data_IF_949677737706
#
_entry.id   IF_949677737706
#
_cell.length_a   1.000
_cell.length_b   1.000
_cell.length_c   1.000
_cell.angle_alpha   90.00
_cell.angle_beta   90.00
_cell.angle_gamma   90.00
#
_symmetry.space_group_name_H-M   'P 1'
#
loop_
_entity.id
_entity.type
_entity.pdbx_description
1 polymer ?
#
# COMPACT_ATOMS: atom_id res chain seq x y z
N UNK A 1 -12.19 20.30 5.36
CA UNK A 1 -11.37 19.28 5.00
C UNK A 1 -11.33 17.99 6.02
N UNK A 2 -10.96 16.96 5.25
CA UNK A 2 -10.83 15.23 5.72
C UNK A 2 -9.56 15.13 6.24
N UNK A 3 -10.07 14.73 7.80
CA UNK A 3 -8.54 14.53 8.54
C UNK A 3 -8.79 12.67 8.61
N UNK A 4 -7.67 12.31 8.24
CA UNK A 4 -7.07 10.95 8.38
C UNK A 4 -6.68 10.24 9.28
N UNK A 5 -6.64 9.04 10.01
CA UNK A 5 -5.97 8.69 11.26
C UNK A 5 -5.85 7.08 10.32
N UNK A 6 -4.81 6.34 11.36
CA UNK A 6 -4.28 5.09 11.12
C UNK A 6 -4.32 4.53 12.27
N UNK A 7 -4.69 3.34 12.82
CA UNK A 7 -4.85 2.76 14.36
C UNK A 7 -3.86 1.25 13.57
N UNK A 8 -2.54 1.06 14.02
CA UNK A 8 -1.71 -0.26 13.85
C UNK A 8 -2.12 -1.69 14.37
N UNK A 9 -2.60 -1.51 15.38
CA UNK A 9 -3.16 -1.69 16.60
C UNK A 9 -4.66 -2.82 16.13
N UNK A 10 -5.44 -2.30 15.56
CA UNK A 10 -6.55 -2.28 14.99
C UNK A 10 -6.59 -2.36 13.75
N UNK A 11 -5.88 -2.31 12.88
CA UNK A 11 -6.10 -1.89 11.56
C UNK A 11 -6.95 -1.45 10.73
N UNK A 12 -7.48 -0.17 11.60
CA UNK A 12 -8.34 0.99 10.77
C UNK A 12 -7.56 1.65 10.60
N UNK A 13 -8.23 2.35 9.51
CA UNK A 13 -7.97 3.66 9.00
C UNK A 13 -9.53 4.83 8.89
N UNK A 14 -9.55 5.52 9.86
CA UNK A 14 -10.37 6.24 10.51
C UNK A 14 -10.63 8.15 9.57
N UNK A 15 -11.37 7.99 9.00
CA UNK A 15 -11.48 9.69 7.80
C UNK A 15 -12.87 10.14 8.59
N UNK A 16 -12.54 11.61 8.64
CA UNK A 16 -13.67 12.90 9.64
C UNK A 16 -14.00 13.32 8.73
N UNK A 17 -15.02 14.27 8.41
CA UNK A 17 -15.17 15.08 7.78
C UNK A 17 -16.67 15.79 8.11
N UNK A 18 -16.25 17.27 8.35
CA UNK A 18 -17.86 18.13 8.39
C UNK A 18 -18.37 18.38 7.26
N UNK A 19 -19.89 18.29 7.44
CA UNK A 19 -20.20 18.63 5.70
C UNK A 19 -21.78 19.46 6.33
N UNK A 20 -21.69 20.71 5.52
CA UNK A 20 -22.70 21.98 5.90
C UNK A 20 -23.86 21.87 5.44
N UNK A 21 -24.36 20.47 5.80
CA UNK A 21 -25.64 19.95 5.15
C UNK A 21 -26.33 18.97 6.31
N UNK A 22 -27.80 19.32 6.35
CA UNK A 22 -28.53 18.56 7.30
C UNK A 22 -28.12 16.62 7.12
N UNK A 23 -28.44 16.25 8.36
CA UNK A 23 -28.09 14.59 8.45
C UNK A 23 -28.74 13.96 7.34
N UNK A 24 -30.03 14.38 7.02
CA UNK A 24 -30.68 13.37 6.44
C UNK A 24 -30.60 13.58 4.40
N UNK A 25 -29.76 14.87 4.46
CA UNK A 25 -29.15 14.87 2.92
C UNK A 25 -27.72 14.01 3.06
N UNK A 26 -26.97 14.43 3.92
CA UNK A 26 -25.71 13.23 3.96
C UNK A 26 -26.10 12.05 3.87
N UNK A 27 -27.00 11.68 4.71
CA UNK A 27 -27.47 10.24 4.70
C UNK A 27 -28.05 9.20 3.65
N UNK A 28 -29.10 10.29 2.73
CA UNK A 28 -29.63 10.31 1.73
C UNK A 28 -28.18 9.55 -0.06
N UNK A 29 -27.39 10.54 0.61
CA UNK A 29 -26.15 10.44 -0.30
C UNK A 29 -25.08 9.14 -0.24
N UNK A 30 -24.68 9.08 1.00
CA UNK A 30 -24.28 7.70 1.45
C UNK A 30 -25.24 6.28 1.34
N UNK A 31 -26.51 6.31 1.43
CA UNK A 31 -27.64 5.24 1.51
C UNK A 31 -28.64 4.62 0.32
N UNK A 32 -28.05 5.44 -0.77
CA UNK A 32 -29.23 5.67 -1.86
C UNK A 32 -28.46 5.19 -2.95
N UNK A 33 -28.47 4.04 -3.54
CA UNK A 33 -27.13 3.64 -4.93
C UNK A 33 -27.28 4.22 -6.08
N UNK A 34 -28.40 4.93 -6.14
CA UNK A 34 -28.07 6.16 -7.46
C UNK A 34 -27.41 6.82 -7.16
N UNK A 35 -27.27 7.58 -6.11
CA UNK A 35 -26.30 8.86 -5.34
C UNK A 35 -24.97 8.00 -5.35
N UNK A 36 -25.59 6.98 -4.35
CA UNK A 36 -23.85 6.54 -4.31
C UNK A 36 -22.92 6.04 -5.89
N UNK A 37 -23.61 6.06 -6.65
CA UNK A 37 -22.91 5.85 -8.27
C UNK A 37 -22.37 6.59 -8.54
N UNK A 38 -23.39 8.21 -8.06
CA UNK A 38 -23.26 9.42 -8.70
C UNK A 38 -21.67 9.78 -8.55
N UNK A 39 -21.50 9.93 -7.21
CA UNK A 39 -20.20 10.28 -6.32
C UNK A 39 -18.89 9.54 -6.37
N UNK A 40 -19.12 8.18 -5.78
CA UNK A 40 -18.58 7.19 -6.86
C UNK A 40 -17.75 6.74 -7.59
N UNK A 41 -18.12 7.32 -8.78
CA UNK A 41 -18.18 7.50 -9.99
C UNK A 41 -17.85 5.58 -10.42
N UNK A 42 -18.74 5.15 -10.35
CA UNK A 42 -19.38 3.62 -10.08
C UNK A 42 -20.50 3.33 -11.13
N UNK A 43 -20.43 1.96 -11.62
CA UNK A 43 -21.11 1.31 -12.23
C UNK A 43 -22.09 0.60 -10.96
N UNK A 44 -23.50 0.89 -10.77
CA UNK A 44 -24.47 0.17 -9.54
C UNK A 44 -24.97 -1.57 -10.59
N UNK A 45 -24.99 -2.56 -10.62
CA UNK A 45 -24.82 -3.58 -11.07
C UNK A 45 -26.29 -3.81 -10.57
N UNK A 46 -27.50 -3.37 -9.96
CA UNK A 46 -28.50 -4.06 -9.61
C UNK A 46 -29.38 -2.78 -9.81
N UNK A 47 -30.48 -2.94 -8.78
CA UNK A 47 -31.46 -2.21 -9.40
C UNK A 47 -30.87 -0.93 -8.40
N UNK A 48 -31.07 0.39 -9.20
CA UNK A 48 -30.55 1.69 -8.69
C UNK A 48 -31.64 2.49 -7.58
N UNK A 49 -32.95 1.60 -7.57
CA UNK A 49 -34.15 2.09 -7.16
C UNK A 49 -34.39 1.22 -5.97
N UNK A 50 -33.41 0.35 -5.51
CA UNK A 50 -33.49 -0.43 -4.63
C UNK A 50 -33.00 -0.01 -2.99
N UNK A 51 -34.17 -0.27 -1.97
CA UNK A 51 -33.69 0.47 -0.99
C UNK A 51 -32.22 -0.20 0.29
N UNK A 52 -31.56 0.22 0.80
CA UNK A 52 -30.55 -0.43 0.89
C UNK A 52 -31.59 -0.95 2.67
N UNK A 53 -30.91 -1.99 3.28
CA UNK A 53 -31.49 -2.83 4.80
C UNK A 53 -30.69 -3.32 5.18
N UNK A 54 -30.57 -3.90 5.97
CA UNK A 54 -29.42 -4.85 6.83
C UNK A 54 -30.02 -6.15 5.61
N UNK A 55 -28.74 -7.27 5.60
CA UNK A 55 -28.61 -7.92 4.63
C UNK A 55 -29.02 -7.82 3.33
N UNK A 56 -28.84 -6.85 2.93
CA UNK A 56 -29.52 -6.58 1.45
C UNK A 56 -27.64 -6.71 0.95
N UNK A 57 -28.16 -7.47 -0.37
CA UNK A 57 -26.50 -7.57 -0.79
C UNK A 57 -26.74 -6.64 -2.08
N UNK A 58 -25.52 -5.88 -2.49
CA UNK A 58 -24.83 -5.32 -3.40
C UNK A 58 -23.85 -4.95 -4.25
N UNK A 59 -23.85 -4.90 -6.02
CA UNK A 59 -22.70 -5.18 -6.40
C UNK A 59 -22.81 -3.69 -7.21
N UNK A 60 -21.30 -3.27 -7.60
CA UNK A 60 -20.78 -2.44 -8.42
C UNK A 60 -19.69 -2.47 -9.14
N UNK A 61 -19.01 -1.81 -10.27
CA UNK A 61 -18.17 -1.66 -10.83
C UNK A 61 -17.59 -0.45 -10.87
N UNK A 62 -15.92 0.15 -10.59
CA UNK A 62 -15.67 1.00 -10.81
C UNK A 62 -15.28 1.89 -12.27
N UNK A 63 -15.91 2.73 -13.02
CA UNK A 63 -16.29 3.55 -14.09
C UNK A 63 -14.57 3.01 -14.98
N UNK A 64 -13.73 3.11 -14.37
CA UNK A 64 -12.25 3.65 -14.88
C UNK A 64 -11.75 2.19 -14.88
N UNK A 65 -12.24 0.78 -14.41
CA UNK A 65 -11.53 -0.52 -14.56
C UNK A 65 -12.32 -0.99 -14.61
N UNK A 66 -11.99 -2.65 -14.47
CA UNK A 66 -12.93 -3.97 -14.43
C UNK A 66 -12.97 -4.56 -13.03
N UNK A 67 -12.56 -3.63 -12.44
CA UNK A 67 -12.85 -4.31 -10.60
C UNK A 67 -14.39 -3.83 -10.53
N UNK A 68 -14.63 -4.96 -10.26
CA UNK A 68 -16.23 -5.12 -9.44
C UNK A 68 -15.82 -5.53 -7.83
N UNK A 69 -16.85 -4.96 -7.42
CA UNK A 69 -16.64 -4.90 -6.01
C UNK A 69 -18.42 -5.72 -5.31
N UNK A 70 -18.48 -6.64 -4.63
CA UNK A 70 -19.57 -7.12 -4.28
C UNK A 70 -19.25 -6.77 -2.33
N UNK A 71 -20.57 -6.38 -2.03
CA UNK A 71 -20.88 -6.33 -1.10
C UNK A 71 -22.24 -6.40 -0.05
N UNK A 72 -22.36 -6.68 1.12
CA UNK A 72 -23.66 -6.63 1.73
C UNK A 72 -23.44 -5.87 2.64
N UNK A 73 -24.92 -5.15 3.44
CA UNK A 73 -24.96 -4.59 4.63
C UNK A 73 -25.46 -5.43 5.94
N UNK A 74 -24.05 -4.86 6.36
CA UNK A 74 -24.00 -5.74 8.44
C UNK A 74 -24.97 -5.10 9.25
N UNK A 75 -24.84 -3.48 8.97
CA UNK A 75 -25.92 -3.10 9.83
C UNK A 75 -26.13 -1.78 8.98
N UNK A 76 -27.55 -1.29 9.45
CA UNK A 76 -28.37 -0.45 8.61
C UNK A 76 -29.08 0.50 9.98
N UNK A 77 -28.93 1.51 10.52
CA UNK A 77 -29.71 1.91 11.57
C UNK A 77 -30.05 3.54 11.04
N UNK A 78 -30.54 4.15 10.14
CA UNK A 78 -30.87 5.28 9.60
C UNK A 78 -31.65 6.46 10.59
N UNK A 79 -30.77 7.79 10.60
CA UNK A 79 -30.12 8.14 9.77
C UNK A 79 -27.98 8.34 10.30
N UNK A 80 -28.06 7.14 11.11
CA UNK A 80 -27.01 7.51 11.66
C UNK A 80 -25.78 6.56 11.19
N UNK A 81 -26.61 5.51 10.89
CA UNK A 81 -25.02 4.29 10.89
C UNK A 81 -25.34 3.39 9.27
N UNK A 82 -24.76 3.36 9.24
CA UNK A 82 -24.14 2.52 7.63
C UNK A 82 -22.92 1.52 8.25
N UNK A 83 -23.10 0.05 7.94
CA UNK A 83 -22.01 -0.90 7.49
C UNK A 83 -21.88 -2.01 6.86
N UNK A 84 -21.04 -2.20 5.81
CA UNK A 84 -21.24 -2.45 4.63
C UNK A 84 -19.45 -3.84 4.96
N UNK A 85 -20.03 -4.47 3.90
CA UNK A 85 -18.60 -5.42 3.66
C UNK A 85 -17.87 -4.77 2.02
N UNK A 86 -16.97 -4.87 2.03
CA UNK A 86 -16.05 -4.06 1.20
C UNK A 86 -14.86 -5.31 0.22
N UNK A 87 -15.30 -5.17 -1.10
CA UNK A 87 -14.82 -7.01 -1.93
C UNK A 87 -15.20 -7.91 -0.99
N UNK A 88 -16.04 -7.88 -1.14
CA UNK A 88 -16.38 -9.41 -0.35
C UNK A 88 -15.80 -10.49 -1.26
N UNK A 89 -15.74 -10.61 -3.05
CA UNK A 89 -15.32 -11.03 -3.87
C UNK A 89 -13.93 -11.30 -3.71
N UNK A 90 -13.12 -10.85 -3.38
CA UNK A 90 -11.45 -10.84 -2.57
C UNK A 90 -10.87 -10.76 -1.36
N UNK A 91 -10.93 -12.26 -0.90
CA UNK A 91 -10.80 -12.62 0.03
C UNK A 91 -9.23 -12.31 0.74
N UNK A 92 -9.52 -12.02 2.25
CA UNK A 92 -9.98 -11.67 3.23
C UNK A 92 -11.14 -10.15 2.83
N UNK A 93 -12.58 -10.19 3.15
CA UNK A 93 -13.04 -9.11 2.41
C UNK A 93 -12.58 -8.11 3.64
N UNK A 94 -12.70 -6.57 3.41
CA UNK A 94 -12.76 -5.58 4.45
C UNK A 94 -13.89 -4.81 4.46
N UNK A 95 -14.03 -4.17 5.60
CA UNK A 95 -15.55 -3.69 6.29
C UNK A 95 -15.16 -2.24 6.12
N UNK A 96 -16.56 -1.46 5.46
CA UNK A 96 -16.45 -0.40 5.78
C UNK A 96 -17.77 0.52 7.25
N UNK A 97 -17.39 1.24 7.56
CA UNK A 97 -18.36 1.49 8.28
C UNK A 97 -18.55 3.24 8.54
N UNK A 98 -19.92 3.81 8.08
CA UNK A 98 -20.04 5.00 7.94
C UNK A 98 -21.34 5.61 9.31
N UNK A 99 -20.74 6.53 10.21
CA UNK A 99 -21.09 7.10 11.27
C UNK A 99 -21.73 8.42 10.83
N UNK A 100 -23.34 8.93 10.83
CA UNK A 100 -23.30 10.07 10.93
C UNK A 100 -23.58 10.88 12.09
N UNK A 101 -23.27 12.04 12.77
CA UNK A 101 -23.70 12.57 13.82
C UNK A 101 -24.14 14.27 13.46
N UNK A 102 -25.19 14.57 14.08
CA UNK A 102 -25.69 16.43 13.74
C UNK A 102 -24.32 17.05 15.07
N UNK A 103 -24.33 18.33 14.07
CA UNK A 103 -23.57 19.20 14.75
C UNK A 103 -23.76 20.19 14.28
N UNK A 104 -23.21 21.49 15.47
CA UNK A 104 -23.93 23.09 15.24
C UNK A 104 -23.87 23.38 13.82
N UNK A 105 -22.97 22.87 12.84
CA UNK A 105 -22.47 23.31 11.49
C UNK A 105 -23.08 22.50 10.57
N UNK A 106 -24.06 21.62 11.02
CA UNK A 106 -24.20 20.55 9.77
C UNK A 106 -24.21 18.82 9.98
N UNK A 107 -23.28 18.09 10.08
CA UNK A 107 -23.48 16.56 9.81
C UNK A 107 -21.20 16.40 9.61
N UNK A 108 -21.41 15.89 10.54
CA UNK A 108 -19.64 15.20 11.39
C UNK A 108 -20.03 13.50 10.31
N UNK A 109 -19.12 13.70 9.35
CA UNK A 109 -19.20 12.03 8.62
C UNK A 109 -18.12 11.43 9.31
N UNK A 110 -18.05 10.42 9.84
CA UNK A 110 -17.11 9.56 10.26
C UNK A 110 -17.13 8.20 9.33
N UNK A 111 -15.65 8.47 8.41
CA UNK A 111 -15.54 6.45 7.64
C UNK A 111 -14.54 6.19 8.65
N UNK A 112 -14.98 4.91 8.98
CA UNK A 112 -13.53 3.65 9.82
C UNK A 112 -13.64 2.81 8.04
N UNK A 113 -12.83 2.24 7.56
CA UNK A 113 -12.20 0.93 7.19
C UNK A 113 -11.33 0.28 8.14
N UNK A 114 -11.96 -0.93 8.25
CA UNK A 114 -11.01 -2.57 9.29
C UNK A 114 -10.67 -2.77 7.27
N UNK A 115 -8.67 -2.38 7.78
CA UNK A 115 -8.33 -3.21 6.70
C UNK A 115 -7.75 -4.62 6.54
N UNK A 116 -7.51 -5.06 5.95
CA UNK A 116 -7.41 -6.43 5.46
C UNK A 116 -5.85 -6.75 5.61
N UNK A 117 -5.26 -8.01 5.64
CA UNK A 117 -3.81 -7.59 6.16
C UNK A 117 -2.98 -7.16 4.45
N UNK A 118 -3.86 -7.12 3.53
CA UNK A 118 -2.95 -6.68 2.22
C UNK A 118 -3.59 -5.40 1.91
N UNK A 119 -4.31 -4.47 2.36
CA UNK A 119 -4.55 -3.61 1.93
C UNK A 119 -3.48 -2.13 2.93
N UNK A 120 -3.32 -1.15 2.09
CA UNK A 120 -2.01 -0.68 2.28
C UNK A 120 -3.08 1.01 2.72
N UNK A 121 -2.87 1.10 3.80
CA UNK A 121 -3.63 2.28 4.48
C UNK A 121 -2.94 3.86 3.89
N UNK A 122 -2.16 4.40 3.30
CA UNK A 122 -2.20 5.33 2.83
C UNK A 122 -2.75 5.44 1.45
N UNK A 123 -2.40 4.40 0.37
CA UNK A 123 -3.55 4.29 -0.99
C UNK A 123 -4.89 4.27 -0.43
N UNK A 124 -5.04 3.73 0.71
CA UNK A 124 -7.20 3.85 0.61
C UNK A 124 -7.41 4.69 1.17
N UNK A 125 -6.14 5.66 2.25
CA UNK A 125 -7.13 6.63 2.76
C UNK A 125 -6.97 8.03 1.72
N UNK A 126 -6.09 7.89 0.69
CA UNK A 126 -6.04 9.01 -0.30
C UNK A 126 -7.41 8.86 -1.44
N UNK A 127 -7.06 7.60 -1.30
CA UNK A 127 -8.16 6.58 -2.51
C UNK A 127 -9.82 7.18 -1.18
N UNK A 128 -10.04 7.26 -0.29
CA UNK A 128 -11.45 7.78 0.43
C UNK A 128 -11.82 9.26 0.29
N UNK A 129 -10.16 9.72 0.94
CA UNK A 129 -10.28 11.24 0.90
C UNK A 129 -10.60 12.00 -0.36
N UNK A 130 -10.42 11.34 -1.66
CA UNK A 130 -10.85 11.54 -2.81
C UNK A 130 -12.20 11.49 -2.86
N UNK A 131 -12.59 10.72 -2.71
CA UNK A 131 -14.47 10.04 -3.02
C UNK A 131 -14.94 10.61 -1.45
N UNK A 132 -14.69 11.08 -0.66
CA UNK A 132 -14.99 12.34 0.22
C UNK A 132 -15.40 13.40 -0.20
N UNK A 133 -14.80 14.23 -0.86
CA UNK A 133 -14.42 15.10 -1.71
C UNK A 133 -15.35 15.21 -2.90
N UNK A 134 -15.66 14.19 -3.50
CA UNK A 134 -16.73 14.30 -4.80
C UNK A 134 -18.32 14.01 -3.77
N UNK A 135 -18.18 13.37 -2.53
CA UNK A 135 -19.15 13.20 -2.04
C UNK A 135 -19.81 14.58 -1.72
N UNK A 136 -19.11 15.54 -1.42
CA UNK A 136 -18.94 17.03 -0.96
C UNK A 136 -19.28 17.80 -1.95
N UNK A 137 -19.05 17.49 -3.58
CA UNK A 137 -19.35 18.28 -4.72
C UNK A 137 -20.63 17.96 -4.89
N UNK A 138 -21.12 16.66 -4.78
CA UNK A 138 -22.14 15.99 -5.16
C UNK A 138 -23.27 16.67 -4.11
N UNK A 139 -22.91 17.46 -3.12
CA UNK A 139 -23.88 17.84 -1.95
C UNK A 139 -24.07 19.80 -2.66
N UNK A 140 -23.10 19.66 -3.71
CA UNK A 140 -23.44 21.09 -3.89
C UNK A 140 -22.10 21.91 -3.51
N UNK A 141 -20.97 21.15 -2.34
CA UNK A 141 -20.02 22.31 -1.61
C UNK A 141 -18.95 21.99 -3.46
N UNK A 142 -17.68 23.26 -3.25
CA UNK A 142 -16.56 23.12 -4.09
C UNK A 142 -15.33 23.02 -3.20
N UNK A 143 -15.13 21.89 -3.20
CA UNK A 143 -13.91 21.26 -2.72
C UNK A 143 -12.65 21.38 -3.47
N UNK A 144 -11.55 21.87 -2.70
CA UNK A 144 -10.34 21.94 -3.39
C UNK A 144 -9.79 20.66 -4.25
N UNK A 145 -9.18 20.88 -5.42
CA UNK A 145 -8.66 19.54 -6.52
C UNK A 145 -7.88 18.62 -5.14
N UNK A 146 -7.55 17.43 -5.42
CA UNK A 146 -6.58 16.74 -3.97
C UNK A 146 -5.88 16.25 -5.56
N UNK A 147 -4.60 15.97 -5.13
CA UNK A 147 -3.25 15.27 -6.06
C UNK A 147 -3.67 13.92 -5.08
N UNK A 148 -3.32 12.77 -5.63
CA UNK A 148 -3.71 11.83 -4.94
C UNK A 148 -2.69 10.95 -4.32
N UNK A 149 -1.35 10.93 -5.68
CA UNK A 149 0.29 10.40 -5.22
C UNK A 149 0.65 11.80 -4.04
N UNK A 150 0.31 12.90 -3.90
CA UNK A 150 1.18 13.89 -2.66
C UNK A 150 -0.13 13.72 -1.74
N UNK A 151 -0.81 13.49 -1.56
CA UNK A 151 -1.80 12.68 -0.33
C UNK A 151 -1.25 11.03 0.07
N UNK A 152 -1.74 10.64 -1.14
CA UNK A 152 -0.54 9.09 -0.95
C UNK A 152 0.65 9.17 0.32
N UNK A 153 1.86 10.16 -0.10
CA UNK A 153 2.74 10.00 0.44
C UNK A 153 2.72 10.79 1.55
N UNK A 154 2.24 11.95 1.94
CA UNK A 154 1.94 12.34 3.46
C UNK A 154 1.37 11.47 3.93
N UNK A 155 0.26 10.53 3.50
CA UNK A 155 -0.53 9.37 4.49
C UNK A 155 0.94 8.40 4.70
N UNK A 156 1.68 8.63 3.91
CA UNK A 156 2.39 7.14 4.31
C UNK A 156 3.96 8.07 5.27
N UNK A 157 3.86 9.04 5.17
CA UNK A 157 4.93 9.65 6.18
C UNK A 157 3.64 10.02 7.76
N UNK A 158 3.04 10.45 7.50
CA UNK A 158 2.01 10.19 9.09
C UNK A 158 1.53 9.04 9.56
N UNK A 159 1.34 8.37 8.90
CA UNK A 159 1.44 6.75 9.30
C UNK A 159 2.23 6.08 9.69
N UNK A 160 3.35 6.29 9.63
CA UNK A 160 4.31 5.72 9.40
C UNK A 160 4.81 4.48 8.99
N UNK A 161 5.89 3.38 9.20
CA UNK A 161 6.54 2.19 7.81
C UNK A 161 4.89 0.70 8.19
N UNK A 162 4.46 0.88 9.74
CA UNK A 162 3.88 -0.51 10.12
C UNK A 162 2.44 -0.43 9.09
N UNK A 163 2.00 1.04 8.08
CA UNK A 163 0.68 1.43 7.69
C UNK A 163 0.97 1.15 5.83
N UNK A 164 2.28 0.78 5.07
CA UNK A 164 2.42 0.90 3.96
C UNK A 164 3.67 -0.62 3.53
N UNK A 165 3.02 -1.14 2.69
CA UNK A 165 4.34 -2.06 2.40
C UNK A 165 4.99 -1.33 0.79
N UNK A 166 4.02 -0.39 0.37
CA UNK A 166 4.25 0.12 -1.03
C UNK A 166 5.81 0.45 -0.78
N UNK A 167 6.29 0.95 -2.21
CA UNK A 167 7.47 1.46 -2.38
C UNK A 167 6.85 2.90 -2.55
N UNK A 168 7.70 3.74 -2.47
CA UNK A 168 7.58 5.60 -2.69
C UNK A 168 9.19 6.04 -3.91
N UNK A 169 8.41 6.55 -4.71
CA UNK A 169 9.47 6.97 -6.00
C UNK A 169 9.61 8.34 -5.33
N UNK A 170 11.07 8.75 -5.16
CA UNK A 170 11.43 9.96 -5.64
C UNK A 170 11.65 11.01 -6.07
N UNK A 171 12.32 12.23 -7.03
CA UNK A 171 13.34 12.40 -7.75
C UNK A 171 14.71 13.19 -7.10
N UNK A 172 15.76 12.87 -6.99
CA UNK A 172 17.36 13.69 -7.15
C UNK A 172 18.12 13.68 -7.95
N UNK A 173 17.92 15.10 -8.71
CA UNK A 173 18.70 15.71 -9.99
C UNK A 173 18.56 14.06 -11.11
N UNK A 174 19.46 13.93 -11.71
CA UNK A 174 19.38 12.82 -12.96
C UNK A 174 19.06 11.80 -12.37
N UNK A 175 18.76 11.47 -11.23
CA UNK A 175 17.92 10.08 -10.17
C UNK A 175 16.83 9.67 -9.82
N UNK A 176 16.67 8.62 -9.67
CA UNK A 176 15.57 8.36 -9.11
C UNK A 176 15.38 7.63 -7.47
N UNK A 177 15.02 8.13 -6.55
CA UNK A 177 15.39 6.80 -5.49
C UNK A 177 14.45 6.13 -5.22
N UNK A 178 14.22 4.93 -5.65
CA UNK A 178 13.03 3.90 -4.97
C UNK A 178 13.38 3.34 -3.47
N UNK A 179 11.94 3.89 -2.71
CA UNK A 179 12.21 3.73 -0.89
C UNK A 179 11.29 2.74 -0.84
N UNK A 180 11.69 1.88 0.26
CA UNK A 180 10.67 1.22 1.22
C UNK A 180 11.54 0.97 2.44
N UNK A 181 10.17 0.83 3.54
CA UNK A 181 10.14 0.60 4.88
C UNK A 181 9.31 -0.55 5.20
N UNK A 182 9.71 -1.14 5.91
CA UNK A 182 9.41 -2.72 6.85
C UNK A 182 9.57 -2.36 8.37
N UNK A 183 9.09 -2.72 8.71
CA UNK A 183 9.02 -3.24 10.51
C UNK A 183 9.00 -4.83 10.76
N UNK A 184 10.00 -5.80 10.90
CA UNK A 184 10.33 -7.18 11.37
C UNK A 184 10.89 -7.26 12.19
N UNK A 185 9.24 -8.18 12.85
CA UNK A 185 9.49 -8.22 14.10
C UNK A 185 10.83 -9.51 14.64
N UNK A 186 12.23 -8.86 14.26
CA UNK A 186 13.31 -9.51 14.51
C UNK A 186 14.20 -8.88 15.05
N UNK A 187 15.23 -9.14 15.77
CA UNK A 187 16.42 -8.16 16.08
C UNK A 187 16.87 -7.77 14.94
N UNK A 188 17.77 -6.85 14.72
CA UNK A 188 18.59 -6.25 13.57
C UNK A 188 19.57 -7.60 13.27
N UNK A 189 20.36 -7.76 14.22
CA UNK A 189 21.41 -8.87 14.09
C UNK A 189 20.85 -10.31 13.31
N UNK A 190 19.27 -10.51 13.47
CA UNK A 190 18.64 -11.81 12.26
C UNK A 190 18.51 -11.43 11.71
N UNK A 191 17.79 -9.94 11.18
CA UNK A 191 17.52 -9.43 9.78
C UNK A 191 19.16 -9.41 9.15
N UNK A 192 20.18 -8.75 9.70
CA UNK A 192 21.10 -8.67 8.67
C UNK A 192 22.18 -10.25 8.17
N UNK A 193 21.79 -11.05 9.56
CA UNK A 193 22.05 -12.65 9.10
C UNK A 193 21.77 -13.10 7.43
N UNK A 194 20.03 -12.52 7.67
CA UNK A 194 18.86 -12.65 6.70
C UNK A 194 19.21 -12.21 5.08
N UNK A 195 20.20 -10.69 4.96
CA UNK A 195 20.55 -9.92 4.32
C UNK A 195 21.77 -10.10 3.65
N UNK A 196 22.97 -10.93 4.40
CA UNK A 196 24.10 -10.92 3.94
C UNK A 196 24.97 -12.16 3.65
N UNK A 197 24.31 -13.23 4.13
CA UNK A 197 24.79 -14.55 4.26
C UNK A 197 23.84 -15.19 2.86
N UNK A 198 24.98 -15.95 2.08
CA UNK A 198 24.15 -16.69 1.23
C UNK A 198 22.65 -17.92 1.42
N UNK A 199 23.16 -18.56 2.59
CA UNK A 199 21.73 -19.06 2.96
C UNK A 199 20.61 -18.44 3.30
N UNK A 200 20.40 -17.06 4.06
CA UNK A 200 19.72 -15.95 4.14
C UNK A 200 18.92 -15.53 3.04
N UNK A 201 19.84 -15.28 1.72
CA UNK A 201 19.77 -14.76 0.46
C UNK A 201 18.55 -15.75 0.13
N UNK A 202 19.49 -17.14 -0.10
CA UNK A 202 18.51 -17.91 -0.83
C UNK A 202 17.26 -17.99 -0.57
N UNK A 203 17.10 -17.89 0.83
CA UNK A 203 15.40 -18.07 1.28
C UNK A 203 14.66 -16.77 0.84
N UNK A 204 15.01 -15.80 0.85
CA UNK A 204 14.11 -14.82 0.27
C UNK A 204 13.84 -14.30 -1.10
N UNK A 205 15.49 -14.55 -1.55
CA UNK A 205 15.25 -14.16 -2.74
C UNK A 205 15.45 -15.24 -4.18
N UNK A 206 15.51 -16.66 -3.48
CA UNK A 206 15.55 -17.67 -4.13
C UNK A 206 16.51 -17.90 -5.10
N UNK A 207 17.97 -16.93 -4.83
CA UNK A 207 19.23 -17.27 -5.60
C UNK A 207 20.42 -18.32 -5.01
N UNK A 208 21.19 -18.61 -5.59
CA UNK A 208 22.59 -18.81 -5.11
C UNK A 208 23.05 -17.39 -4.99
N UNK A 209 23.56 -17.73 -3.35
CA UNK A 209 24.39 -15.85 -3.74
C UNK A 209 26.23 -16.65 -3.10
N UNK A 210 26.89 -15.97 -3.56
CA UNK A 210 28.51 -15.69 -3.50
C UNK A 210 28.70 -14.50 -2.62
N UNK A 211 29.19 -14.00 -1.77
CA UNK A 211 29.19 -12.66 -1.13
C UNK A 211 30.71 -12.64 -0.52
N UNK A 212 31.58 -11.67 -0.82
CA UNK A 212 32.50 -11.23 0.08
C UNK A 212 32.40 -10.01 1.37
N UNK A 213 32.14 -10.56 2.80
CA UNK A 213 31.29 -9.67 3.48
C UNK A 213 32.55 -8.49 4.11
N UNK A 214 32.83 -7.46 2.94
CA UNK A 214 33.73 -6.63 3.14
C UNK A 214 33.19 -5.42 2.10
N UNK A 215 33.57 -4.51 2.20
CA UNK A 215 33.81 -3.17 0.88
C UNK A 215 34.64 -3.56 0.04
N UNK A 216 34.13 -3.01 -1.04
CA UNK A 216 34.85 -3.99 -2.76
C UNK A 216 34.95 -5.34 -2.80
N UNK A 217 34.17 -5.66 -1.49
CA UNK A 217 33.66 -7.53 -1.96
C UNK A 217 33.03 -7.81 -3.27
N UNK A 218 33.24 -9.11 -4.07
CA UNK A 218 32.08 -9.47 -4.74
C UNK A 218 31.06 -9.77 -4.47
N UNK A 219 29.34 -9.17 -5.27
CA UNK A 219 28.13 -9.66 -4.86
C UNK A 219 27.81 -10.72 -6.08
N UNK A 220 27.87 -11.39 -6.12
CA UNK A 220 27.19 -12.09 -6.94
C UNK A 220 25.52 -13.33 -6.63
N UNK A 221 24.93 -13.12 -7.53
CA UNK A 221 23.24 -13.97 -7.72
C UNK A 221 23.62 -14.64 -8.37
N UNK A 222 22.42 -15.85 -8.74
CA UNK A 222 21.92 -16.83 -9.43
C UNK A 222 20.49 -16.96 -9.15
N UNK A 223 19.49 -16.23 -10.63
CA UNK A 223 18.55 -16.44 -9.88
C UNK A 223 17.71 -17.75 -10.24
N UNK A 224 17.95 -18.81 -9.23
CA UNK A 224 17.07 -20.25 -9.21
C UNK A 224 15.53 -20.27 -10.27
N UNK A 225 14.90 -19.67 -10.23
CA UNK A 225 13.40 -19.30 -11.44
C UNK A 225 13.89 -19.00 -12.53
N UNK A 226 14.88 -18.89 -12.59
CA UNK A 226 15.58 -17.97 -14.08
C UNK A 226 16.59 -18.03 -15.13
N UNK A 227 17.20 -18.35 -15.87
CA UNK A 227 18.47 -18.65 -16.80
C UNK A 227 19.34 -17.13 -16.35
N UNK A 228 18.95 -16.56 -14.96
CA UNK A 228 19.88 -15.10 -14.94
C UNK A 228 21.07 -15.00 -13.87
N UNK A 229 22.03 -14.53 -13.82
CA UNK A 229 22.89 -13.85 -12.88
C UNK A 229 23.34 -12.49 -12.87
N UNK A 230 22.80 -11.91 -11.79
CA UNK A 230 24.11 -10.42 -11.47
C UNK A 230 25.23 -10.76 -10.53
N UNK A 231 26.41 -9.78 -11.30
CA UNK A 231 27.43 -9.45 -10.25
C UNK A 231 27.65 -8.00 -9.97
N UNK A 232 27.77 -7.66 -8.68
CA UNK A 232 27.82 -6.47 -8.41
C UNK A 232 29.17 -6.30 -7.30
N UNK A 233 29.76 -5.27 -6.60
CA UNK A 233 30.67 -5.10 -5.70
C UNK A 233 29.70 -4.48 -4.80
N UNK A 234 30.06 -4.78 -3.45
CA UNK A 234 29.75 -4.40 -2.23
C UNK A 234 30.03 -3.29 -1.75
N UNK A 235 29.30 -2.41 -1.62
CA UNK A 235 29.66 -0.76 -1.80
C UNK A 235 29.89 -0.17 -0.29
N UNK A 236 29.00 -0.62 0.64
CA UNK A 236 28.59 -0.83 2.13
C UNK A 236 28.45 -1.98 2.90
N UNK A 237 29.74 -1.89 3.88
CA UNK A 237 29.45 -3.40 4.98
C UNK A 237 29.97 -2.34 6.23
N UNK A 238 29.07 -2.33 6.65
CA UNK A 238 28.73 -1.99 8.22
C UNK A 238 27.63 -2.65 9.12
N UNK A 239 28.42 -3.47 9.82
CA UNK A 239 26.83 -5.08 10.52
C UNK A 239 26.73 -4.06 12.36
N UNK A 240 25.61 -4.26 12.35
CA UNK A 240 24.12 -4.48 11.81
C UNK A 240 23.69 -3.88 10.96
N UNK A 241 23.98 -2.41 10.84
CA UNK A 241 23.38 -1.34 10.81
C UNK A 241 23.30 -1.40 8.99
N UNK A 242 24.26 -1.00 8.15
CA UNK A 242 24.12 -1.12 6.35
C UNK A 242 24.66 -1.74 5.72
N UNK A 243 23.91 -2.49 4.71
CA UNK A 243 24.68 -3.59 3.64
C UNK A 243 23.98 -2.58 2.25
N UNK A 244 25.14 -2.38 1.40
CA UNK A 244 25.39 -1.82 0.18
C UNK A 244 25.41 -2.63 -0.84
N UNK A 245 25.17 -2.59 -2.14
CA UNK A 245 25.74 -3.05 -3.29
C UNK A 245 25.64 -2.39 -4.87
N UNK A 246 26.47 -2.75 -5.49
CA UNK A 246 25.86 -1.84 -7.10
C UNK A 246 24.69 -2.98 -8.05
N UNK A 247 24.01 -2.57 -8.98
CA UNK A 247 23.08 -3.58 -9.05
C UNK A 247 23.71 -3.10 -10.70
N UNK A 248 23.92 -4.04 -11.48
CA UNK A 248 24.68 -3.19 -12.60
C UNK A 248 23.06 -3.55 -13.36
N UNK A 249 22.51 -2.96 -14.21
CA UNK A 249 21.87 -2.32 -15.35
C UNK A 249 22.53 -3.02 -16.40
N UNK A 250 22.38 -3.99 -16.98
CA UNK A 250 22.78 -4.11 -18.58
C UNK A 250 22.10 -3.52 -19.80
N UNK A 251 20.97 -2.79 -19.34
CA UNK A 251 20.08 -2.15 -20.30
C UNK A 251 20.84 -0.94 -20.60
N UNK A 252 21.12 0.05 -19.65
CA UNK A 252 20.82 1.44 -19.57
C UNK A 252 22.37 1.78 -19.63
N UNK A 253 23.41 1.00 -19.39
CA UNK A 253 24.99 0.87 -19.43
C UNK A 253 25.42 1.43 -17.81
N UNK A 254 24.87 1.78 -16.89
CA UNK A 254 24.63 2.45 -15.73
C UNK A 254 24.66 1.82 -14.73
N UNK A 255 25.18 1.80 -13.90
CA UNK A 255 25.01 0.85 -12.33
C UNK A 255 24.03 1.61 -11.36
N UNK A 256 23.13 0.96 -10.81
CA UNK A 256 22.13 1.17 -9.60
C UNK A 256 22.63 0.82 -8.49
N UNK A 257 22.76 1.50 -7.43
CA UNK A 257 22.97 0.96 -5.84
C UNK A 257 21.95 1.14 -5.32
N UNK A 258 22.20 -0.33 -4.35
CA UNK A 258 21.01 -0.90 -3.57
C UNK A 258 21.92 -0.25 -2.30
N UNK A 259 20.82 -0.22 -1.20
CA UNK A 259 21.09 0.32 0.27
C UNK A 259 20.03 -0.43 1.09
N UNK A 260 20.49 -1.32 2.18
CA UNK A 260 19.66 -1.55 2.85
C UNK A 260 20.45 -0.75 4.52
N UNK A 261 19.69 -0.35 5.18
CA UNK A 261 19.42 0.01 6.42
C UNK A 261 18.56 -0.37 7.57
N UNK A 262 19.35 -0.75 8.61
CA UNK A 262 18.77 -1.57 9.82
C UNK A 262 18.95 -0.13 10.76
N UNK A 263 17.64 -0.41 11.74
CA UNK A 263 17.37 0.46 12.82
C UNK A 263 16.74 -0.44 13.71
N UNK A 264 17.23 -0.32 15.28
CA UNK A 264 16.27 -0.79 16.03
C UNK A 264 14.84 -0.42 16.18
N UNK A 265 13.85 -0.94 16.51
CA UNK A 265 12.70 -0.52 16.56
C UNK A 265 11.54 -1.02 17.85
N UNK A 266 10.85 -0.83 18.54
CA UNK A 266 10.37 -1.60 19.70
C UNK A 266 9.36 -2.42 19.03
N UNK A 267 9.28 -2.68 18.01
CA UNK A 267 8.59 -3.96 17.44
C UNK A 267 9.86 -5.15 17.16
N UNK A 268 10.93 -4.49 16.58
CA UNK A 268 11.94 -5.74 16.55
C UNK A 268 12.90 -4.77 15.49
N UNK A 269 12.97 -5.07 13.98
CA UNK A 269 13.91 -3.90 13.15
C UNK A 269 13.11 -3.01 12.60
N UNK A 270 13.44 -1.72 11.61
CA UNK A 270 12.74 -0.75 10.95
C UNK A 270 14.07 -1.08 9.97
N UNK A 271 13.52 -1.81 8.77
CA UNK A 271 14.16 -1.89 7.75
C UNK A 271 14.41 -0.86 6.70
N UNK A 272 14.66 0.06 6.04
CA UNK A 272 14.77 0.57 5.45
C UNK A 272 15.83 -0.05 3.67
N UNK A 273 14.92 0.11 2.55
CA UNK A 273 15.55 -0.16 0.99
C UNK A 273 15.57 0.94 0.57
N UNK A 274 16.77 1.57 0.11
CA UNK A 274 17.08 2.54 -0.83
C UNK A 274 17.68 1.55 -2.46
N UNK A 275 16.86 1.92 -3.44
CA UNK A 275 17.35 2.20 -4.60
C UNK A 275 17.77 2.97 -5.42
N UNK A 276 18.36 3.32 -5.86
CA UNK A 276 19.22 4.44 -6.45
C UNK A 276 19.42 4.34 -7.74
N UNK A 277 18.24 4.91 -8.61
CA UNK A 277 18.42 4.05 -10.46
C UNK A 277 18.34 5.68 -11.11
N UNK A 278 19.39 5.32 -12.34
CA UNK A 278 18.96 6.38 -13.32
C UNK A 278 17.47 6.27 -13.63
N UNK A 279 17.74 7.83 -14.11
CA UNK A 279 16.01 8.64 -14.14
C UNK A 279 15.24 7.79 -15.26
N UNK A 280 16.19 7.29 -16.01
CA UNK A 280 15.13 6.42 -17.62
C UNK A 280 15.08 4.96 -16.96
N UNK A 281 15.26 4.68 -15.70
CA UNK A 281 14.72 3.08 -15.62
C UNK A 281 13.64 3.28 -15.50
N UNK A 282 12.68 1.91 -15.49
CA UNK A 282 11.53 1.70 -15.17
C UNK A 282 11.56 1.26 -13.81
N UNK A 283 10.96 2.22 -12.59
CA UNK A 283 11.01 2.14 -11.60
C UNK A 283 10.43 0.81 -10.97
N UNK A 284 8.91 1.03 -12.26
CA UNK A 284 7.89 0.20 -11.70
C UNK A 284 8.14 -1.22 -11.48
N UNK A 285 9.20 -2.20 -12.55
CA UNK A 285 9.73 -3.63 -12.33
C UNK A 285 10.58 -3.57 -11.14
N UNK A 286 11.40 -2.29 -11.12
CA UNK A 286 11.96 -2.83 -9.47
C UNK A 286 11.12 -2.59 -8.18
N UNK A 287 10.15 -1.87 -8.04
CA UNK A 287 9.15 -1.77 -7.27
C UNK A 287 8.25 -2.78 -6.59
N UNK A 288 7.73 -3.41 -8.19
CA UNK A 288 6.72 -4.86 -7.83
C UNK A 288 7.98 -5.83 -7.22
N UNK A 289 9.49 -6.08 -8.08
CA UNK A 289 10.06 -7.28 -7.05
C UNK A 289 10.80 -7.10 -5.92
N UNK A 290 10.79 -5.39 -5.45
CA UNK A 290 11.33 -5.43 -4.10
C UNK A 290 10.60 -5.58 -3.06
N UNK A 291 8.92 -5.09 -3.62
CA UNK A 291 7.64 -5.28 -2.67
C UNK A 291 8.00 -6.62 -2.59
N UNK A 292 7.86 -7.76 -3.39
CA UNK A 292 7.24 -8.83 -3.48
C UNK A 292 8.75 -9.99 -2.61
N UNK A 293 9.68 -9.47 -2.70
CA UNK A 293 11.09 -9.87 -2.32
C UNK A 293 11.26 -9.90 -0.23
N UNK A 294 11.21 -8.36 -0.55
CA UNK A 294 10.87 -7.80 0.98
C UNK A 294 9.78 -8.48 1.99
N UNK A 295 8.60 -8.80 1.27
CA UNK A 295 7.63 -9.46 1.96
C UNK A 295 8.17 -10.77 2.50
N UNK A 296 9.40 -11.63 2.07
CA UNK A 296 10.04 -12.86 2.33
C UNK A 296 10.75 -12.99 3.35
N UNK A 297 11.81 -11.42 3.44
CA UNK A 297 12.70 -11.15 4.71
C UNK A 297 11.87 -11.96 5.67
N UNK A 298 10.85 -11.52 6.36
CA UNK A 298 10.24 -11.70 7.49
C UNK A 298 10.32 -13.48 7.58
N UNK A 299 10.01 -14.23 6.51
CA UNK A 299 9.80 -15.00 6.82
C UNK A 299 11.14 -16.31 6.58
N UNK A 300 12.35 -15.86 5.65
CA UNK A 300 13.71 -16.27 5.82
C UNK A 300 14.20 -15.99 7.38
N UNK A 301 13.91 -14.41 7.85
CA UNK A 301 14.32 -14.81 9.39
C UNK A 301 13.63 -15.85 10.16
N UNK A 302 12.91 -16.59 10.28
CA UNK A 302 12.06 -18.00 10.82
C UNK A 302 12.18 -18.88 9.86
N UNK A 303 13.18 -18.95 9.13
CA UNK A 303 13.97 -20.23 8.57
C UNK A 303 13.01 -20.74 7.52
N UNK A 304 11.93 -20.17 6.92
CA UNK A 304 11.15 -20.26 5.43
C UNK A 304 11.44 -19.54 4.72
N UNK A 305 11.29 -20.53 3.49
CA UNK A 305 11.38 -20.10 1.76
C UNK A 305 10.43 -19.37 1.62
N UNK A 306 10.02 -18.23 0.67
CA UNK A 306 9.35 -17.73 -0.37
C UNK A 306 8.82 -18.21 -1.35
N UNK A 307 8.95 -18.85 -2.16
CA UNK A 307 8.53 -19.51 -3.51
C UNK A 307 7.63 -17.69 -4.42
N UNK A 308 8.35 -18.37 -5.56
CA UNK A 308 8.17 -17.45 -6.58
C UNK A 308 6.47 -17.79 -6.96
N UNK A 309 6.33 -16.35 -6.94
CA UNK A 309 5.05 -16.33 -7.17
C UNK A 309 4.60 -15.42 -8.45
N UNK A 310 4.31 -15.72 -9.64
CA UNK A 310 4.52 -15.15 -10.82
C UNK A 310 2.95 -13.80 -11.01
N UNK A 311 2.09 -15.23 -10.57
CA UNK A 311 0.63 -13.90 -10.58
C UNK A 311 0.85 -12.68 -9.61
N UNK A 312 1.34 -12.91 -8.46
CA UNK A 312 1.59 -11.82 -7.29
C UNK A 312 2.42 -11.02 -7.90
N UNK A 313 3.09 -11.02 -8.68
CA UNK A 313 4.06 -10.49 -9.32
C UNK A 313 3.70 -9.37 -10.19
N UNK A 314 2.99 -9.51 -11.75
CA UNK A 314 2.36 -8.98 -12.51
C UNK A 314 1.03 -8.56 -11.60
N UNK A 315 0.81 -8.51 -10.38
CA UNK A 315 -0.59 -8.07 -9.66
C UNK A 315 0.07 -6.37 -9.07
N UNK A 316 1.11 -6.61 -8.66
CA UNK A 316 2.51 -5.67 -8.21
C UNK A 316 3.01 -4.77 -9.37
N UNK A 317 3.16 -5.28 -10.79
CA UNK A 317 3.57 -4.42 -11.76
C UNK A 317 2.13 -3.18 -11.79
N UNK A 318 1.34 -3.69 -12.14
CA UNK A 318 -0.09 -2.81 -12.59
C UNK A 318 -0.22 -1.93 -11.12
N UNK A 319 -0.64 -2.55 -10.12
CA UNK A 319 -0.29 -1.60 -9.16
C UNK A 319 0.70 -0.22 -8.90
N UNK A 320 1.73 -0.50 -9.25
CA UNK A 320 2.60 0.26 -9.42
C UNK A 320 2.96 1.39 -10.78
N UNK A 321 2.57 0.55 -11.51
CA UNK A 321 2.10 1.30 -13.11
C UNK A 321 0.65 2.53 -12.74
N UNK A 322 -0.06 2.22 -11.62
CA UNK A 322 -0.57 2.99 -11.79
C UNK A 322 -0.40 4.26 -10.46
N UNK A 323 0.50 3.81 -9.63
CA UNK A 323 0.69 4.83 -8.42
C UNK A 323 2.13 5.23 -8.19
N UNK A 324 3.34 4.82 -9.39
CA UNK A 324 4.50 5.59 -9.24
C UNK A 324 4.28 6.29 -10.53
#
# INVERSE_FOLDING_TARGET
MTEAVYSASERTLTLTRDYPHPIDRVWAAVATPARIADWMGVQWLGDEGAVLHQGAHFDYRFSNTDLESRAHVLRFEPPHLLEHSWFENVPPPATVRWLLEEITSGTRLTLTHFLPMFEEAPRTGAGWTILLEQLAKSLGDQPAPVDWRALRDDYANRFGPEATRDGRLSRAGDRQLLTFDRILRHPPEKVWEVLTTPEGIGRWWQSDAEIEPRQGGRFHLRFRPFDHSMTGVVTIYDPPERFGFTWPDTAAGTDSHVLFQLRPDPLGTHLRLVHDLPAEADATEFAAGWHWRLDGVDDAARGLGTPWDEQRWRVLQKVYRMTL
#
